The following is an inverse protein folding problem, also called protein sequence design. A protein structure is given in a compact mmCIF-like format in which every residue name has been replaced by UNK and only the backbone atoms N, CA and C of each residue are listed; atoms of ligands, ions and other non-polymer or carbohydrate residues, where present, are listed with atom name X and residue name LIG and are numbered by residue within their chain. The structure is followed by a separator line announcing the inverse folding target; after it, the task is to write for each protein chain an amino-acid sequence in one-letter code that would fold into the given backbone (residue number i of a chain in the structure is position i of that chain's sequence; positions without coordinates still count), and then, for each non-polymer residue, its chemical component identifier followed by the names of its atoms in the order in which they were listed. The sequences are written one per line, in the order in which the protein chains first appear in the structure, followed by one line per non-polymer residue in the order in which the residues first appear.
data_IF_417108768303
#
_entry.id   IF_417108768303
#
_cell.length_a   1.000
_cell.length_b   1.000
_cell.length_c   1.000
_cell.angle_alpha   90.00
_cell.angle_beta   90.00
_cell.angle_gamma   90.00
#
_symmetry.space_group_name_H-M   'P 1'
#
loop_
_entity.id
_entity.type
_entity.pdbx_description
1 polymer ?
#
# COMPACT_ATOMS: atom_id res chain seq x y z
N UNK A 1 -6.29 -2.00 7.23
CA UNK A 1 -5.39 -2.57 6.89
C UNK A 1 -4.48 -1.16 6.77
N UNK A 2 -3.09 -1.91 7.13
CA UNK A 2 -1.98 -1.43 6.82
C UNK A 2 -1.42 -1.85 5.90
N UNK A 3 -0.41 -0.98 4.89
CA UNK A 3 0.53 -1.64 4.04
C UNK A 3 1.87 -0.64 4.20
N UNK A 4 2.84 -1.53 5.19
CA UNK A 4 4.12 -1.02 5.41
C UNK A 4 5.23 -1.35 3.94
N UNK A 5 6.04 -0.11 4.24
CA UNK A 5 7.31 0.11 3.36
C UNK A 5 8.64 -0.28 4.27
N UNK A 6 8.95 -1.68 3.78
CA UNK A 6 10.35 -1.80 4.56
C UNK A 6 11.59 -1.49 3.24
N UNK A 7 12.32 -0.91 3.39
CA UNK A 7 13.83 -1.12 3.19
C UNK A 7 14.69 -1.87 3.63
N UNK A 8 15.13 -2.76 3.02
CA UNK A 8 16.46 -4.08 3.93
C UNK A 8 15.99 -4.20 4.86
N UNK A 9 14.72 -4.04 5.70
CA UNK A 9 14.24 -4.44 7.22
C UNK A 9 13.93 -3.50 7.61
N UNK A 10 14.45 -2.39 7.44
CA UNK A 10 14.30 -0.62 7.99
C UNK A 10 12.93 -0.73 8.01
N UNK A 11 11.95 -0.02 8.69
CA UNK A 11 10.73 0.69 8.24
C UNK A 11 10.56 1.91 7.89
N UNK A 12 10.38 2.11 6.90
CA UNK A 12 10.23 3.74 6.65
C UNK A 12 9.31 3.90 6.23
N UNK A 13 8.29 4.00 6.48
CA UNK A 13 6.90 4.49 6.44
C UNK A 13 5.19 3.33 6.31
N UNK A 14 4.14 3.29 6.69
CA UNK A 14 3.00 3.10 6.50
C UNK A 14 1.85 3.54 5.90
N UNK A 15 1.04 3.07 4.06
CA UNK A 15 -0.45 3.68 4.49
C UNK A 15 -1.65 2.69 4.97
N UNK A 16 -2.27 3.92 5.14
CA UNK A 16 -3.38 2.99 6.33
C UNK A 16 -4.73 2.85 5.33
N UNK A 17 -5.30 2.29 4.76
CA UNK A 17 -6.60 1.87 4.10
C UNK A 17 -7.68 2.51 5.20
N UNK A 18 -8.16 3.80 4.72
CA UNK A 18 -9.13 4.30 5.32
C UNK A 18 -10.24 3.66 4.46
N UNK A 19 -11.49 3.43 5.14
CA UNK A 19 -12.95 3.05 4.82
C UNK A 19 -13.19 2.31 3.74
N UNK A 20 -11.98 1.32 3.39
CA UNK A 20 -12.27 -0.47 2.30
C UNK A 20 -12.58 -1.15 2.39
N UNK A 21 -13.87 -1.11 1.51
CA UNK A 21 -14.67 -1.85 1.75
C UNK A 21 -14.12 -2.86 0.15
N UNK A 22 -13.98 -4.06 0.28
CA UNK A 22 -13.84 -4.79 -1.20
C UNK A 22 -14.47 -6.27 -1.02
N UNK A 23 -15.03 -6.08 -2.31
CA UNK A 23 -15.96 -7.44 -2.49
C UNK A 23 -15.13 -8.41 -3.12
N UNK A 24 -15.41 -9.89 -3.21
CA UNK A 24 -14.93 -10.85 -3.52
C UNK A 24 -14.37 -10.82 -4.74
N UNK A 25 -12.82 -11.03 -4.44
CA UNK A 25 -11.95 -10.57 -6.01
C UNK A 25 -11.77 -9.36 -6.53
N UNK A 26 -12.38 -8.13 -5.23
CA UNK A 26 -11.88 -7.04 -6.62
C UNK A 26 -10.67 -6.49 -6.02
N UNK A 27 -9.93 -5.81 -6.42
CA UNK A 27 -8.63 -5.08 -6.44
C UNK A 27 -8.29 -3.81 -6.22
N UNK A 28 -7.64 -3.17 -5.36
CA UNK A 28 -7.23 -1.85 -5.46
C UNK A 28 -5.44 -1.72 -5.67
N UNK A 29 -5.08 -0.77 -6.24
CA UNK A 29 -3.85 -0.47 -6.47
C UNK A 29 -3.46 0.83 -5.65
N UNK A 30 -2.29 0.69 -5.05
CA UNK A 30 -1.88 2.05 -4.47
C UNK A 30 -0.83 2.41 -5.65
N UNK A 31 -1.01 3.98 -5.66
CA UNK A 31 0.26 4.19 -6.56
C UNK A 31 0.52 5.46 -5.70
N UNK A 32 1.80 5.29 -5.98
CA UNK A 32 2.94 6.41 -5.41
C UNK A 32 2.80 8.01 -5.81
N UNK A 33 2.95 8.89 -5.23
CA UNK A 33 3.15 10.37 -5.44
C UNK A 33 1.94 11.03 -5.57
N UNK A 34 1.62 11.70 -6.33
CA UNK A 34 0.26 12.54 -6.41
C UNK A 34 -0.66 12.08 -6.97
N UNK A 35 -1.97 12.80 -6.87
CA UNK A 35 -3.00 11.95 -7.50
C UNK A 35 -2.86 12.50 -9.21
N UNK A 36 -2.63 11.56 -10.19
CA UNK A 36 -3.27 12.02 -11.52
C UNK A 36 -4.39 11.42 -12.07
N UNK A 37 -5.04 12.58 -12.97
CA UNK A 37 -6.42 12.51 -13.82
C UNK A 37 -6.95 11.62 -14.19
N UNK A 38 -6.05 10.03 -14.39
CA UNK A 38 -6.64 9.30 -15.18
C UNK A 38 -6.80 7.94 -14.53
N UNK A 39 -6.94 7.66 -13.11
CA UNK A 39 -6.65 7.00 -12.35
C UNK A 39 -8.27 5.95 -12.15
N UNK A 40 -8.61 5.17 -11.93
CA UNK A 40 -9.85 4.23 -11.28
C UNK A 40 -10.33 5.06 -10.23
N UNK A 41 -11.42 5.16 -9.86
CA UNK A 41 -11.84 5.29 -8.45
C UNK A 41 -11.87 4.55 -7.30
N UNK A 42 -11.12 2.95 -7.41
CA UNK A 42 -10.69 2.65 -6.67
C UNK A 42 -9.38 2.62 -6.24
N UNK A 43 -8.66 3.07 -7.02
CA UNK A 43 -7.38 3.84 -6.84
C UNK A 43 -6.89 4.22 -5.38
N UNK A 44 -5.83 4.02 -5.10
CA UNK A 44 -5.47 4.82 -3.62
C UNK A 44 -4.44 5.34 -3.71
N UNK A 45 -4.06 6.71 -3.14
CA UNK A 45 -2.69 7.50 -3.44
C UNK A 45 -1.73 7.25 -2.19
N UNK A 46 -0.44 6.72 -1.93
CA UNK A 46 0.24 7.67 -0.82
C UNK A 46 0.90 8.34 -1.69
N UNK A 47 0.83 9.43 -1.02
CA UNK A 47 1.23 11.26 -1.60
C UNK A 47 2.60 11.10 -0.98
N UNK A 48 2.93 10.73 0.54
CA UNK A 48 3.80 10.88 0.83
C UNK A 48 4.80 10.16 0.73
N UNK A 49 4.40 8.94 -0.10
CA UNK A 49 6.15 8.09 -0.70
C UNK A 49 6.16 8.43 -2.17
N UNK A 50 6.94 9.27 -2.59
CA UNK A 50 7.34 9.46 -3.93
C UNK A 50 7.27 8.46 -5.09
N UNK A 51 8.54 7.26 -4.40
CA UNK A 51 8.67 6.22 -5.53
C UNK A 51 8.58 4.77 -4.65
N UNK A 52 8.38 3.52 -5.20
CA UNK A 52 9.04 2.35 -4.98
C UNK A 52 10.21 2.26 -4.76
N UNK A 53 10.46 1.40 -3.88
CA UNK A 53 12.01 1.54 -3.65
C UNK A 53 12.43 0.20 -4.47
N UNK A 54 13.88 -0.05 -4.97
CA UNK A 54 13.81 -1.46 -6.04
C UNK A 54 13.98 -2.34 -5.02
N UNK A 55 14.05 -2.10 -3.90
CA UNK A 55 14.39 -3.19 -2.18
C UNK A 55 13.10 -2.94 -1.35
N UNK A 56 11.72 -2.20 -1.96
CA UNK A 56 10.60 -2.12 -1.11
C UNK A 56 10.01 -3.40 -0.77
N UNK A 57 10.14 -4.04 0.30
CA UNK A 57 9.07 -4.93 0.61
C UNK A 57 7.94 -4.08 0.83
N UNK A 58 6.68 -4.44 0.69
CA UNK A 58 5.28 -4.25 0.93
C UNK A 58 4.51 -5.56 2.06
N UNK A 59 4.73 -4.91 2.97
CA UNK A 59 4.14 -5.89 4.19
C UNK A 59 2.41 -5.22 4.54
N UNK A 60 1.72 -6.56 4.29
CA UNK A 60 0.62 -6.21 4.54
C UNK A 60 0.04 -6.95 6.21
N UNK A 61 -1.02 -5.87 6.69
CA UNK A 61 -0.92 -6.26 8.11
C UNK A 61 -2.48 -6.00 8.25
N UNK A 62 -3.23 -6.42 8.98
CA UNK A 62 -4.37 -6.55 9.47
C UNK A 62 -4.53 -5.25 10.30
N UNK A 63 -5.93 -5.27 10.81
CA UNK A 63 -6.36 -4.29 11.86
C UNK A 63 -6.02 -4.64 12.88
N UNK A 64 -5.77 -6.05 13.41
CA UNK A 64 -5.39 -6.99 14.60
C UNK A 64 -3.73 -6.63 14.76
N UNK A 65 -2.95 -6.44 13.64
CA UNK A 65 -1.72 -6.73 13.69
C UNK A 65 -1.44 -7.81 12.91
N UNK A 66 -2.25 -8.63 12.40
CA UNK A 66 -1.89 -10.32 12.09
C UNK A 66 -1.06 -10.23 10.12
N UNK A 67 0.07 -10.25 10.19
CA UNK A 67 0.78 -10.74 8.86
C UNK A 67 -0.51 -11.11 7.99
N UNK A 68 -0.54 -10.36 6.90
CA UNK A 68 -1.66 -11.22 5.71
C UNK A 68 -0.41 -11.98 4.86
N UNK A 69 0.07 -10.39 4.15
CA UNK A 69 0.89 -11.09 2.99
C UNK A 69 2.23 -10.49 2.47
N UNK A 70 3.48 -10.58 2.21
CA UNK A 70 4.05 -9.59 1.81
C UNK A 70 4.75 -9.45 0.38
N UNK A 71 4.47 -8.51 -0.28
CA UNK A 71 5.27 -8.63 -1.78
C UNK A 71 6.32 -7.61 -1.61
N UNK A 72 7.63 -8.38 -2.82
CA UNK A 72 8.70 -7.58 -2.77
C UNK A 72 8.89 -7.13 -4.80
N UNK A 73 9.16 -6.30 -4.54
CA UNK A 73 9.89 -5.37 -5.79
C UNK A 73 10.86 -5.88 -6.03
#
# INVERSE_FOLDING_TARGET
LKAYDYDRGCLLNYFEFLNLILSPREKVSIHSGPRTRTTRASDQFWTLKRVWGEHSEAVLIDRKGTYMDIYVY
#
